data_IF_967652848480
#
_entry.id   IF_967652848480
#
_cell.length_a   1.000
_cell.length_b   1.000
_cell.length_c   1.000
_cell.angle_alpha   90.00
_cell.angle_beta   90.00
_cell.angle_gamma   90.00
#
_symmetry.space_group_name_H-M   'P 1'
#
loop_
_entity.id
_entity.type
_entity.pdbx_description
1 polymer ?
#
# COMPACT_ATOMS: atom_id res chain seq x y z
N UNK A 1 -11.21 15.16 0.23
CA UNK A 1 -9.65 14.73 0.28
C UNK A 1 -9.01 15.12 2.06
N UNK A 2 -9.38 14.11 2.68
CA UNK A 2 -8.27 14.09 4.27
C UNK A 2 -6.97 13.20 3.51
N UNK A 3 -6.24 13.72 3.86
CA UNK A 3 -4.28 13.72 3.84
C UNK A 3 -4.00 13.23 5.13
N UNK A 4 -3.93 13.65 6.20
CA UNK A 4 -3.71 13.64 7.78
C UNK A 4 -2.99 12.16 8.08
N UNK A 5 -3.65 10.87 7.61
CA UNK A 5 -2.40 9.37 7.86
C UNK A 5 -1.54 9.54 7.07
N UNK A 6 -2.00 9.92 5.92
CA UNK A 6 -0.22 9.99 4.94
C UNK A 6 0.21 11.30 5.16
N UNK A 7 0.07 12.38 5.69
CA UNK A 7 0.82 13.56 6.56
C UNK A 7 1.83 12.65 7.35
N UNK A 8 1.44 12.23 7.99
CA UNK A 8 1.72 10.78 9.96
C UNK A 8 2.74 9.67 9.08
N UNK A 9 2.21 9.30 7.81
CA UNK A 9 3.38 8.10 7.47
C UNK A 9 4.65 8.62 6.65
N UNK A 10 4.43 9.53 6.14
CA UNK A 10 5.75 10.86 6.01
C UNK A 10 6.38 11.02 7.09
N UNK A 11 5.59 11.53 7.80
CA UNK A 11 6.77 12.14 9.41
C UNK A 11 7.18 10.84 9.83
N UNK A 12 6.91 9.65 10.19
CA UNK A 12 7.47 8.70 10.63
C UNK A 12 8.29 8.12 9.41
N UNK A 13 8.25 8.23 8.40
CA UNK A 13 9.35 7.91 7.43
C UNK A 13 10.63 8.65 7.49
N UNK A 14 10.55 10.18 8.02
CA UNK A 14 11.29 10.90 8.18
C UNK A 14 11.90 11.13 9.50
N UNK A 15 11.34 10.69 10.53
CA UNK A 15 11.78 10.72 11.97
C UNK A 15 12.14 9.94 12.74
N UNK A 16 11.80 8.22 12.08
CA UNK A 16 11.83 6.69 12.59
C UNK A 16 13.12 5.74 11.58
N UNK A 17 12.18 6.43 10.19
CA UNK A 17 13.24 5.17 9.25
C UNK A 17 13.80 5.72 8.51
N UNK A 18 14.19 7.00 8.21
CA UNK A 18 15.87 7.25 7.34
C UNK A 18 16.57 7.31 8.40
N UNK A 19 16.44 7.89 10.24
CA UNK A 19 17.71 7.59 11.04
C UNK A 19 17.54 6.28 11.87
N UNK A 20 16.77 5.61 11.34
CA UNK A 20 16.97 3.97 11.81
C UNK A 20 18.30 3.56 10.68
N UNK A 21 18.01 4.20 9.02
CA UNK A 21 18.99 3.30 8.20
C UNK A 21 20.09 3.44 8.69
N UNK A 22 20.66 5.00 9.23
CA UNK A 22 21.66 5.63 9.39
C UNK A 22 22.00 4.69 10.83
N UNK A 23 21.73 4.28 11.78
CA UNK A 23 21.83 3.83 13.04
C UNK A 23 22.53 1.94 12.44
N UNK A 24 21.72 1.58 11.93
CA UNK A 24 22.06 0.19 11.33
C UNK A 24 23.34 0.54 10.63
N UNK A 25 23.83 1.16 10.14
CA UNK A 25 25.32 1.16 9.42
C UNK A 25 26.34 0.89 10.21
N UNK A 26 26.29 1.65 11.58
CA UNK A 26 27.22 1.74 12.54
C UNK A 26 27.35 -0.04 13.38
N UNK A 27 26.14 -0.72 13.07
CA UNK A 27 25.95 -1.98 13.79
C UNK A 27 26.63 -3.09 13.33
N UNK A 28 27.23 -3.94 14.04
CA UNK A 28 28.28 -5.40 13.92
C UNK A 28 26.53 -6.51 12.91
N UNK A 29 27.47 -7.06 12.05
CA UNK A 29 26.35 -7.94 11.28
C UNK A 29 25.63 -8.40 11.73
N UNK A 30 25.65 -9.64 12.83
CA UNK A 30 25.23 -10.57 13.80
C UNK A 30 23.17 -9.43 14.01
N UNK A 31 23.73 -8.71 14.23
CA UNK A 31 22.49 -7.83 15.33
C UNK A 31 21.51 -6.54 13.97
N UNK A 32 22.57 -6.20 13.03
CA UNK A 32 21.57 -5.83 12.12
C UNK A 32 21.07 -6.26 11.40
N UNK A 33 21.32 -7.69 10.94
CA UNK A 33 20.54 -8.21 9.76
C UNK A 33 18.86 -8.56 10.35
N UNK A 34 19.11 -8.52 11.93
CA UNK A 34 17.62 -8.79 12.55
C UNK A 34 17.00 -7.15 12.59
N UNK A 35 17.31 -6.47 12.74
CA UNK A 35 17.00 -5.21 12.84
C UNK A 35 16.62 -4.71 11.76
N UNK A 36 17.41 -4.90 10.93
CA UNK A 36 16.82 -4.70 9.27
C UNK A 36 15.93 -5.14 8.98
N UNK A 37 15.12 -6.05 9.30
CA UNK A 37 14.21 -7.18 8.75
C UNK A 37 13.13 -6.08 9.32
N UNK A 38 13.02 -5.73 11.11
CA UNK A 38 12.27 -5.19 11.73
C UNK A 38 12.04 -3.87 11.29
N UNK A 39 13.13 -3.13 10.57
CA UNK A 39 12.72 -1.87 10.10
C UNK A 39 11.59 -1.88 8.39
N UNK A 40 12.33 -2.60 7.80
CA UNK A 40 11.80 -2.88 6.41
C UNK A 40 10.11 -3.62 6.61
N UNK A 41 10.01 -4.25 8.19
CA UNK A 41 8.54 -4.98 8.18
C UNK A 41 8.04 -3.58 8.62
N UNK A 42 8.11 -2.86 9.61
CA UNK A 42 7.67 -1.93 10.07
C UNK A 42 7.54 -0.83 9.21
N UNK A 43 8.36 -0.18 8.15
CA UNK A 43 7.78 0.47 6.72
C UNK A 43 6.39 0.34 6.25
N UNK A 44 6.85 -0.98 5.89
CA UNK A 44 5.49 -1.87 4.83
C UNK A 44 4.22 -2.04 5.60
N UNK A 45 4.87 -2.24 6.82
CA UNK A 45 3.42 -2.58 7.63
C UNK A 45 2.73 -1.22 7.24
N UNK A 46 2.90 -0.04 8.32
CA UNK A 46 2.61 1.29 8.33
C UNK A 46 2.49 1.63 7.03
N UNK A 47 2.78 1.73 6.04
CA UNK A 47 2.70 2.35 4.89
C UNK A 47 1.20 1.29 4.30
N UNK A 48 1.12 -0.14 4.77
CA UNK A 48 -0.45 -0.60 4.31
C UNK A 48 -1.52 -0.20 5.09
N UNK A 49 -1.32 -0.18 6.36
CA UNK A 49 -2.14 0.39 7.15
C UNK A 49 -3.04 2.12 6.62
N UNK A 50 -1.27 3.04 6.38
CA UNK A 50 -2.01 3.93 5.81
C UNK A 50 -2.55 4.03 4.93
N UNK A 51 -2.52 3.26 4.10
CA UNK A 51 -3.68 2.97 2.63
C UNK A 51 -4.69 2.79 3.03
N UNK A 52 -5.35 1.67 3.48
CA UNK A 52 -6.48 1.33 4.53
C UNK A 52 -6.98 2.61 5.00
N UNK A 53 -6.57 3.52 5.75
CA UNK A 53 -6.95 4.41 6.61
C UNK A 53 -7.17 5.47 5.80
N UNK A 54 -6.36 5.47 4.62
CA UNK A 54 -6.60 6.58 4.12
C UNK A 54 -7.94 6.29 2.74
N UNK A 55 -8.23 5.02 2.41
CA UNK A 55 -9.39 4.65 1.56
C UNK A 55 -10.51 4.69 2.87
N UNK A 56 -10.38 4.64 3.64
CA UNK A 56 -11.70 4.96 4.86
C UNK A 56 -12.08 6.08 5.20
N UNK A 57 -11.12 7.10 5.13
CA UNK A 57 -10.84 8.67 6.05
C UNK A 57 -11.42 9.33 4.09
N UNK A 58 -11.04 8.68 3.61
CA UNK A 58 -11.71 9.36 2.11
C UNK A 58 -13.51 8.56 1.48
N UNK A 59 -13.40 7.59 1.91
CA UNK A 59 -15.09 7.32 1.63
C UNK A 59 -16.00 8.00 0.61
N UNK A 60 -16.09 8.87 0.73
CA UNK A 60 -17.28 9.62 -0.11
C UNK A 60 -17.01 10.19 -1.25
N UNK A 61 -15.02 9.93 -1.75
CA UNK A 61 -14.99 10.03 -3.21
C UNK A 61 -15.58 9.30 -4.14
N UNK A 62 -15.64 9.70 -5.13
CA UNK A 62 -16.67 8.96 -6.33
C UNK A 62 -16.43 7.56 -6.42
N UNK A 63 -15.00 7.61 -6.79
CA UNK A 63 -14.48 6.46 -7.43
C UNK A 63 -14.94 5.28 -5.94
N UNK A 64 -14.32 5.56 -4.38
CA UNK A 64 -14.32 4.17 -3.60
C UNK A 64 -16.11 4.42 -2.79
N UNK A 65 -17.21 5.68 -3.14
CA UNK A 65 -18.08 5.45 -2.74
C UNK A 65 -18.88 4.49 -3.93
N UNK A 66 -18.50 4.43 -5.14
CA UNK A 66 -19.22 3.67 -6.25
C UNK A 66 -18.98 1.96 -6.04
N UNK A 67 -17.72 1.89 -5.53
CA UNK A 67 -17.04 0.14 -4.63
C UNK A 67 -17.94 0.13 -3.84
N UNK A 68 -17.98 0.97 -2.94
CA UNK A 68 -19.08 0.58 -1.85
C UNK A 68 -20.52 0.38 -2.06
N UNK A 69 -21.11 1.25 -2.84
CA UNK A 69 -22.25 1.04 -3.08
C UNK A 69 -22.33 -0.61 -3.76
N UNK A 70 -21.74 -0.45 -4.58
CA UNK A 70 -21.60 -2.00 -5.30
C UNK A 70 -21.90 -3.00 -4.94
N UNK A 71 -21.15 -3.28 -3.42
CA UNK A 71 -21.01 -4.25 -2.60
C UNK A 71 -22.32 -4.38 -2.25
N UNK A 72 -23.09 -3.06 -1.89
CA UNK A 72 -24.91 -2.84 -0.93
C UNK A 72 -25.16 -3.81 -1.88
N UNK A 73 -25.48 -4.70 -1.94
CA UNK A 73 -26.65 -5.48 -2.21
C UNK A 73 -27.93 -5.82 -1.56
N UNK A 74 -28.69 -4.58 -1.01
CA UNK A 74 -29.63 -5.55 -0.47
C UNK A 74 -31.05 -4.43 -0.46
N UNK A 75 -32.85 -4.54 -0.74
CA UNK A 75 -33.63 -3.74 -0.74
C UNK A 75 -33.91 -2.73 0.62
N UNK A 76 -33.75 -1.69 0.03
CA UNK A 76 -34.41 -0.60 1.25
C UNK A 76 -35.60 -0.94 1.53
N UNK A 77 -35.67 -0.95 2.63
CA UNK A 77 -37.57 -0.75 3.17
C UNK A 77 -37.83 0.42 3.34
N UNK A 78 -39.09 1.01 3.60
CA UNK A 78 -39.49 2.14 4.21
C UNK A 78 -39.18 2.13 5.67
N UNK A 79 -39.20 1.10 6.02
CA UNK A 79 -38.76 1.66 7.68
C UNK A 79 -37.32 1.88 7.73
N UNK A 80 -36.44 1.09 6.81
CA UNK A 80 -34.77 1.95 7.09
C UNK A 80 -34.86 3.37 6.45
N UNK A 81 -35.88 3.63 5.83
CA UNK A 81 -36.12 5.41 5.07
C UNK A 81 -36.69 6.04 6.79
N UNK A 82 -37.60 5.61 7.45
CA UNK A 82 -37.94 5.59 7.92
C UNK A 82 -37.20 6.41 9.67
N UNK A 83 -36.38 4.88 10.05
CA UNK A 83 -35.20 5.54 10.79
C UNK A 83 -33.72 5.99 10.40
N UNK A 84 -33.99 6.27 9.22
CA UNK A 84 -32.41 7.33 8.50
C UNK A 84 -33.20 8.56 8.71
N UNK A 85 -34.66 9.23 8.51
CA UNK A 85 -35.31 10.59 8.62
C UNK A 85 -34.88 10.83 10.37
N UNK A 86 -35.68 9.85 10.77
CA UNK A 86 -35.48 9.74 12.38
C UNK A 86 -34.21 10.24 13.21
N UNK A 87 -33.03 10.14 12.33
CA UNK A 87 -31.73 10.28 12.97
C UNK A 87 -30.98 11.66 12.11
N UNK A 88 -31.99 12.55 11.73
CA UNK A 88 -31.82 13.62 10.61
C UNK A 88 -30.38 14.48 10.88
N UNK A 89 -30.12 14.81 12.34
CA UNK A 89 -28.48 15.11 12.90
C UNK A 89 -27.47 14.69 12.72
N UNK A 90 -27.63 13.21 12.25
CA UNK A 90 -26.97 11.92 12.35
C UNK A 90 -26.22 11.09 11.59
N UNK A 91 -27.07 11.46 10.15
CA UNK A 91 -27.42 10.78 9.14
C UNK A 91 -26.40 10.81 8.24
N UNK A 92 -25.24 11.94 8.21
CA UNK A 92 -23.98 11.35 7.56
C UNK A 92 -23.34 10.63 8.36
N UNK A 93 -23.49 10.62 10.02
CA UNK A 93 -22.15 9.33 10.34
C UNK A 93 -22.59 8.12 10.20
N UNK A 94 -24.02 7.80 9.88
CA UNK A 94 -24.71 6.61 9.32
C UNK A 94 -24.07 6.16 8.01
N UNK A 95 -23.82 7.14 7.22
CA UNK A 95 -23.65 6.87 6.40
C UNK A 95 -22.49 6.60 5.72
N UNK A 96 -21.54 7.46 6.38
CA UNK A 96 -20.12 6.90 6.56
C UNK A 96 -19.64 5.89 7.29
N UNK A 97 -20.55 5.27 8.41
CA UNK A 97 -20.15 3.50 8.73
C UNK A 97 -20.67 3.08 7.74
N UNK A 98 -21.58 2.90 6.94
CA UNK A 98 -21.75 2.56 6.26
C UNK A 98 -21.02 2.08 5.01
N UNK A 99 -20.22 2.77 4.41
CA UNK A 99 -19.61 2.95 3.27
C UNK A 99 -18.22 2.92 4.29
N UNK A 100 -17.83 2.62 5.37
CA UNK A 100 -16.40 1.90 5.53
C UNK A 100 -16.54 0.64 5.93
N UNK A 101 -17.96 0.14 6.40
CA UNK A 101 -18.22 -0.81 6.74
C UNK A 101 -17.93 -2.27 5.08
N UNK A 102 -18.36 -1.30 4.73
CA UNK A 102 -18.80 -2.00 2.99
C UNK A 102 -17.48 -2.22 2.51
N UNK A 103 -16.34 -0.80 2.57
CA UNK A 103 -15.51 -0.86 1.75
C UNK A 103 -14.08 -2.12 2.59
N UNK A 104 -14.58 -1.99 3.75
CA UNK A 104 -13.81 -2.65 4.43
C UNK A 104 -13.77 -4.19 4.59
N UNK A 105 -15.12 -4.51 3.88
CA UNK A 105 -15.76 -6.01 3.27
C UNK A 105 -14.82 -6.57 2.24
N UNK A 106 -14.91 -5.16 1.17
CA UNK A 106 -14.85 -5.53 0.36
C UNK A 106 -13.30 -5.03 -0.08
N UNK A 107 -13.35 -3.82 -0.66
CA UNK A 107 -11.87 -3.20 -1.05
C UNK A 107 -11.00 -3.29 -0.04
N UNK A 108 -10.62 -3.49 0.86
CA UNK A 108 -9.51 -3.62 2.18
C UNK A 108 -9.18 -5.20 2.07
N UNK A 109 -10.24 -5.94 1.79
CA UNK A 109 -9.76 -7.50 1.73
C UNK A 109 -8.89 -7.69 0.57
N UNK A 110 -8.87 -6.90 -0.73
CA UNK A 110 -8.34 -7.17 -1.59
C UNK A 110 -6.59 -6.80 -1.66
N UNK A 111 -6.12 -7.47 -2.56
CA UNK A 111 -4.18 -7.58 -2.59
C UNK A 111 -3.66 -6.12 -2.71
N UNK A 112 -2.94 -5.87 -1.93
CA UNK A 112 -2.30 -4.54 -1.90
C UNK A 112 -2.15 -3.61 -3.44
N UNK A 113 -1.53 -4.36 -4.05
CA UNK A 113 -1.72 -3.39 -5.23
C UNK A 113 -2.80 -2.68 -5.93
N UNK A 114 -4.06 -3.70 -5.82
CA UNK A 114 -4.82 -3.28 -6.01
C UNK A 114 -6.05 -2.28 -5.03
N UNK A 115 -5.53 -1.98 -3.81
CA UNK A 115 -6.17 -1.43 -2.80
C UNK A 115 -5.34 -0.09 -2.78
N UNK A 116 -3.81 -0.14 -3.60
CA UNK A 116 -3.02 1.14 -3.57
C UNK A 116 -3.81 1.99 -5.05
N UNK A 117 -4.12 0.97 -6.00
CA UNK A 117 -4.64 1.44 -7.37
C UNK A 117 -6.25 1.95 -6.85
N UNK A 118 -6.94 1.99 -6.10
CA UNK A 118 -8.02 2.53 -5.74
C UNK A 118 -8.32 3.91 -5.08
N UNK A 119 -6.78 3.70 -4.28
CA UNK A 119 -6.69 5.38 -3.49
C UNK A 119 -5.94 6.04 -4.85
N UNK A 120 -4.81 5.42 -5.27
CA UNK A 120 -4.37 6.28 -5.98
C UNK A 120 -5.50 6.95 -7.73
N UNK A 121 -6.36 6.42 -7.59
CA UNK A 121 -7.54 6.53 -8.73
C UNK A 121 -8.76 7.66 -8.04
N UNK A 122 -9.02 7.41 -6.48
CA UNK A 122 -9.22 8.27 -6.17
C UNK A 122 -8.62 9.82 -5.75
N UNK A 123 -7.75 9.69 -5.44
CA UNK A 123 -6.94 10.96 -4.95
C UNK A 123 -6.25 11.81 -5.97
N UNK A 124 -5.36 10.98 -6.67
CA UNK A 124 -4.44 11.71 -7.59
C UNK A 124 -4.93 11.25 -9.04
N UNK A 125 -5.78 10.44 -9.93
CA UNK A 125 -6.27 10.49 -10.93
C UNK A 125 -5.47 9.81 -11.61
N UNK A 126 -4.47 9.02 -11.20
CA UNK A 126 -3.30 8.24 -11.87
C UNK A 126 -3.86 7.16 -12.69
N UNK A 127 -4.34 6.65 -13.66
CA UNK A 127 -4.78 5.64 -14.25
C UNK A 127 -3.28 4.49 -15.01
N UNK A 128 -2.74 5.27 -14.95
CA UNK A 128 -1.23 4.62 -15.49
C UNK A 128 -0.68 3.84 -14.81
N UNK A 129 -0.79 3.28 -13.41
CA UNK A 129 0.00 2.62 -12.45
C UNK A 129 0.23 1.07 -12.33
N UNK A 130 -0.42 0.56 -13.43
CA UNK A 130 -0.22 -0.53 -13.27
C UNK A 130 0.72 -1.37 -14.25
N UNK A 131 0.95 -0.96 -15.68
CA UNK A 131 2.00 -1.33 -16.16
C UNK A 131 2.63 -0.17 -16.72
N UNK A 132 2.85 1.01 -16.65
CA UNK A 132 3.60 2.06 -17.07
C UNK A 132 5.03 2.12 -16.15
N UNK A 133 6.38 1.69 -16.67
CA UNK A 133 7.59 1.46 -15.81
C UNK A 133 7.91 3.02 -15.60
N UNK A 134 7.25 3.26 -14.08
CA UNK A 134 7.79 4.72 -13.72
C UNK A 134 9.05 4.53 -12.43
N UNK A 135 9.40 3.19 -11.93
CA UNK A 135 9.98 3.06 -11.00
C UNK A 135 11.69 3.13 -10.94
N UNK A 136 12.41 3.19 -10.67
CA UNK A 136 13.85 3.12 -10.18
C UNK A 136 14.11 2.13 -9.87
N UNK A 137 14.33 1.23 -9.67
CA UNK A 137 14.29 -0.26 -8.33
C UNK A 137 15.53 0.70 -8.03
N UNK A 138 16.36 0.49 -8.09
CA UNK A 138 17.74 1.21 -8.13
C UNK A 138 17.96 2.50 -6.57
N UNK A 139 17.09 3.26 -6.91
CA UNK A 139 17.08 4.53 -6.32
C UNK A 139 15.49 4.71 -5.51
N UNK A 140 14.61 3.88 -5.74
CA UNK A 140 13.07 4.45 -5.24
C UNK A 140 12.84 5.35 -6.08
N UNK A 141 13.12 5.69 -7.10
CA UNK A 141 12.51 7.17 -7.19
C UNK A 141 11.14 6.47 -8.59
N UNK A 142 10.20 7.30 -8.33
CA UNK A 142 9.12 7.66 -9.46
C UNK A 142 9.36 9.12 -10.43
N UNK A 143 9.46 8.47 -11.49
CA UNK A 143 9.58 9.50 -12.33
C UNK A 143 8.97 9.03 -13.48
N UNK A 144 8.45 9.94 -14.86
CA UNK A 144 7.62 9.91 -15.88
C UNK A 144 7.99 8.78 -16.53
N UNK A 145 8.73 7.75 -16.94
CA UNK A 145 9.32 6.78 -17.23
C UNK A 145 10.34 6.48 -17.55
N UNK A 146 10.57 4.79 -17.42
CA UNK A 146 12.15 4.72 -16.77
C UNK A 146 12.37 3.35 -17.48
N UNK A 147 13.35 2.89 -18.40
CA UNK A 147 14.22 2.25 -19.54
C UNK A 147 14.21 0.96 -18.33
N UNK A 148 13.30 -0.26 -18.41
CA UNK A 148 13.57 -1.63 -17.50
C UNK A 148 15.01 -2.27 -17.73
N UNK A 149 15.73 -1.95 -16.73
CA UNK A 149 16.78 -2.69 -16.42
C UNK A 149 17.22 -4.06 -15.86
N UNK A 150 15.96 -4.44 -14.81
CA UNK A 150 15.96 -5.68 -14.44
C UNK A 150 14.19 -6.16 -14.63
N UNK A 151 14.12 -7.52 -15.07
CA UNK A 151 12.69 -7.64 -15.31
C UNK A 151 12.67 -9.09 -14.04
N UNK A 152 13.40 -9.08 -13.22
CA UNK A 152 12.82 -9.84 -11.83
C UNK A 152 11.93 -8.88 -10.93
N UNK A 153 12.48 -7.80 -11.08
CA UNK A 153 11.58 -6.75 -9.97
C UNK A 153 10.38 -5.67 -10.72
N UNK A 154 9.20 -5.62 -10.43
CA UNK A 154 8.51 -4.35 -11.24
C UNK A 154 8.84 -3.12 -11.14
N UNK A 155 8.37 -2.59 -12.38
CA UNK A 155 8.69 -1.05 -12.53
C UNK A 155 7.57 -0.44 -12.81
N UNK A 156 6.44 -1.16 -12.37
CA UNK A 156 5.24 0.24 -11.83
C UNK A 156 5.16 0.45 -10.82
N UNK A 157 4.20 1.30 -10.56
CA UNK A 157 3.68 1.54 -9.23
C UNK A 157 3.09 0.92 -8.10
N UNK A 158 2.29 0.27 -8.96
CA UNK A 158 1.33 -1.06 -8.00
C UNK A 158 1.93 -2.00 -8.38
N UNK A 159 3.10 -2.66 -9.08
CA UNK A 159 4.22 -3.48 -9.02
C UNK A 159 4.84 -3.71 -7.65
N UNK A 160 5.65 -2.61 -8.31
CA UNK A 160 6.85 -2.03 -6.96
C UNK A 160 6.34 -2.44 -5.47
N UNK A 161 5.14 -1.68 -5.23
CA UNK A 161 4.76 -1.61 -4.00
C UNK A 161 4.03 -3.04 -3.71
N UNK A 162 3.63 -4.03 -4.56
CA UNK A 162 3.07 -5.28 -4.42
C UNK A 162 4.25 -6.26 -4.33
N UNK A 163 5.52 -5.78 -5.07
CA UNK A 163 6.56 -6.47 -4.36
C UNK A 163 7.30 -6.22 -3.32
N UNK A 164 7.40 -4.87 -3.04
CA UNK A 164 7.81 -4.86 -1.29
C UNK A 164 6.35 -5.41 -0.28
N UNK A 165 5.43 -5.42 -0.62
CA UNK A 165 4.97 -5.85 0.65
C UNK A 165 4.73 -7.49 0.44
N UNK A 166 5.33 -8.22 -1.02
CA UNK A 166 5.59 -9.71 -1.05
C UNK A 166 6.89 -10.01 -0.22
N UNK A 167 7.61 -9.34 -0.48
CA UNK A 167 9.24 -8.96 0.55
C UNK A 167 8.71 -9.13 2.18
N UNK A 168 8.34 -8.17 2.14
CA UNK A 168 7.59 -8.07 3.85
C UNK A 168 6.96 -9.83 4.23
N UNK A 169 5.85 -9.92 3.27
CA UNK A 169 5.47 -11.17 3.87
C UNK A 169 6.68 -12.70 4.06
N UNK A 170 7.35 -12.57 3.06
CA UNK A 170 8.83 -13.73 2.89
C UNK A 170 9.45 -13.58 4.22
N UNK A 171 9.25 -12.10 4.92
CA UNK A 171 10.23 -12.20 6.37
C UNK A 171 9.48 -12.44 7.12
N UNK A 172 8.05 -12.50 7.29
CA UNK A 172 7.25 -12.85 8.59
C UNK A 172 6.75 -13.76 8.46
N UNK A 173 6.74 -14.65 7.27
CA UNK A 173 6.09 -15.47 7.05
C UNK A 173 7.16 -17.00 6.36
N UNK A 174 8.36 -16.68 5.65
CA UNK A 174 8.96 -17.26 5.34
C UNK A 174 9.55 -18.39 6.37
N UNK A 175 9.66 -19.49 5.72
CA UNK A 175 10.45 -20.66 7.09
C UNK A 175 11.41 -20.53 6.41
N UNK A 176 12.58 -19.22 7.44
CA UNK A 176 13.81 -19.52 7.66
C UNK A 176 14.56 -18.76 6.13
N UNK A 177 14.50 -19.15 5.21
CA UNK A 177 15.04 -18.83 4.03
C UNK A 177 14.99 -17.61 3.41
N UNK A 178 14.08 -16.88 3.91
CA UNK A 178 13.91 -15.52 3.25
C UNK A 178 12.92 -15.56 2.09
N UNK A 179 12.22 -16.22 1.67
CA UNK A 179 11.90 -16.71 0.17
C UNK A 179 10.71 -16.38 -0.37
N UNK A 180 10.50 -15.39 -1.27
CA UNK A 180 9.07 -15.29 -2.33
C UNK A 180 8.30 -16.01 -1.75
N UNK A 181 6.99 -16.11 -1.07
CA UNK A 181 5.59 -16.95 -0.98
C UNK A 181 5.42 -17.56 -2.78
N UNK A 182 5.28 -18.43 -2.75
CA UNK A 182 5.09 -18.98 -4.08
C UNK A 182 3.32 -18.43 -4.68
N UNK A 183 2.46 -18.57 -4.01
CA UNK A 183 1.29 -17.43 -4.32
C UNK A 183 1.45 -16.32 -4.51
N UNK A 184 2.28 -15.52 -3.75
CA UNK A 184 2.65 -14.21 -4.13
C UNK A 184 3.70 -13.60 -5.30
N UNK A 185 4.25 -14.72 -5.37
CA UNK A 185 5.65 -15.16 -6.98
C UNK A 185 4.24 -15.44 -7.98
N UNK A 186 3.22 -15.94 -7.87
CA UNK A 186 2.29 -16.74 -9.04
C UNK A 186 1.71 -15.12 -9.33
N UNK A 187 1.32 -14.27 -8.30
CA UNK A 187 0.37 -13.53 -8.30
C UNK A 187 0.86 -12.09 -8.86
N UNK A 188 2.06 -11.88 -8.64
CA UNK A 188 3.09 -11.05 -9.33
C UNK A 188 3.32 -11.42 -10.92
N UNK A 189 3.96 -12.01 -11.04
CA UNK A 189 3.93 -13.22 -12.74
C UNK A 189 2.53 -12.86 -13.35
N UNK A 190 1.44 -13.21 -12.81
CA UNK A 190 0.27 -12.82 -13.60
C UNK A 190 -0.30 -11.56 -13.80
N UNK A 191 -0.24 -10.21 -13.15
CA UNK A 191 -0.39 -9.13 -13.52
C UNK A 191 1.14 -8.59 -13.95
N UNK A 192 1.78 -8.59 -13.41
CA UNK A 192 3.13 -7.72 -13.83
C UNK A 192 3.81 -8.20 -14.96
N UNK A 193 3.51 -9.87 -15.25
CA UNK A 193 4.35 -10.45 -16.47
C UNK A 193 6.28 -10.95 -15.36
N UNK A 194 6.33 -10.51 -14.48
CA UNK A 194 7.66 -10.24 -14.24
C UNK A 194 7.53 -11.59 -13.36
N UNK A 195 8.73 -12.46 -13.82
CA UNK A 195 9.35 -13.87 -12.98
C UNK A 195 10.84 -13.27 -11.76
N UNK A 196 9.75 -12.95 -10.77
CA UNK A 196 10.60 -12.46 -9.05
C UNK A 196 11.97 -13.75 -8.98
N UNK A 197 12.49 -13.22 -8.02
CA UNK A 197 13.76 -13.91 -7.95
C UNK A 197 13.43 -14.88 -6.23
N UNK A 198 13.91 -16.22 -6.79
CA UNK A 198 12.94 -16.85 -5.25
C UNK A 198 14.00 -16.30 -3.71
N UNK A 199 15.30 -16.01 -3.76
CA UNK A 199 15.58 -15.69 -2.32
C UNK A 199 15.77 -14.12 -2.59
N UNK A 200 15.34 -13.41 -1.37
CA UNK A 200 15.28 -12.23 -0.69
C UNK A 200 16.39 -11.72 -0.25
N UNK A 201 17.46 -10.66 -0.63
CA UNK A 201 18.66 -10.33 0.30
C UNK A 201 18.12 -9.19 0.51
N UNK A 202 17.80 -8.80 1.92
CA UNK A 202 17.83 -7.34 2.77
C UNK A 202 18.67 -6.64 2.93
N UNK A 203 19.21 -5.42 2.15
CA UNK A 203 20.36 -4.62 2.83
C UNK A 203 19.22 -3.48 3.04
N UNK A 204 20.60 -2.39 3.42
CA UNK A 204 20.54 -1.55 4.33
C UNK A 204 19.81 -0.14 2.87
N UNK A 205 20.50 -0.22 1.97
CA UNK A 205 20.02 0.50 0.55
C UNK A 205 18.53 -0.21 -0.10
N UNK A 206 18.51 -1.21 0.38
CA UNK A 206 16.89 -1.80 -0.06
C UNK A 206 15.35 -0.94 1.04
N UNK A 207 16.29 -0.45 2.30
CA UNK A 207 15.08 -0.11 2.81
C UNK A 207 15.41 1.73 2.54
N UNK A 208 16.25 2.29 2.19
CA UNK A 208 16.66 3.74 1.65
C UNK A 208 15.57 3.48 0.71
N UNK A 209 15.72 2.53 -0.57
CA UNK A 209 15.15 2.71 -2.04
C UNK A 209 13.45 2.79 -1.51
N UNK A 210 13.11 1.51 -0.44
CA UNK A 210 11.34 1.36 -0.11
C UNK A 210 11.14 2.70 0.52
N UNK A 211 11.57 3.63 1.36
CA UNK A 211 11.69 4.64 2.13
C UNK A 211 11.31 5.90 1.20
N UNK A 212 12.14 5.63 -0.11
CA UNK A 212 11.73 7.34 -1.26
C UNK A 212 10.96 6.91 -2.10
N UNK A 213 10.58 5.31 -2.40
CA UNK A 213 9.49 4.71 -2.93
C UNK A 213 7.93 5.44 -2.33
N UNK A 214 8.07 5.12 -1.08
CA UNK A 214 6.70 5.19 -0.39
C UNK A 214 6.94 6.69 0.14
N UNK A 215 7.25 7.83 0.24
CA UNK A 215 7.94 8.98 0.27
C UNK A 215 7.02 9.95 -0.99
N UNK A 216 7.74 9.37 -1.89
CA UNK A 216 7.70 9.71 -3.53
C UNK A 216 5.67 9.54 -3.71
N UNK A 217 5.19 8.04 -3.20
CA UNK A 217 4.06 7.67 -4.02
C UNK A 217 2.92 8.84 -2.91
N UNK A 218 3.67 8.90 -1.73
CA UNK A 218 2.85 9.60 -0.03
C UNK A 218 2.47 10.99 -0.83
N UNK A 219 3.95 11.59 -1.70
CA UNK A 219 3.45 12.90 -2.56
C UNK A 219 2.34 13.25 -3.61
N UNK A 220 2.08 11.78 -4.33
CA UNK A 220 1.16 11.35 -5.08
C UNK A 220 0.01 11.78 -4.56
N UNK A 221 -0.34 11.34 -3.25
CA UNK A 221 -1.77 11.42 -2.72
C UNK A 221 -2.62 12.37 -1.92
N UNK A 222 -1.02 13.55 -2.05
CA UNK A 222 -1.49 14.33 -1.43
C UNK A 222 -1.41 15.80 -1.71
#
# INVERSE_FOLDING_TARGET
MKTTTISEFVKYVDKEILPATLELESLQDQHRKHLQKLVYTNLVNRFDAMIDNAILDNCKEEVLFEKAIKSMSGEITEGDLLKLLLKADTIQDVIEGRLRSSLSMGVLRERHSKKLSFLLEALSHDNKVWTHPRVNTSTGRIVDSFKIQNKKIPHSICGYADWLYSRRNAFVHGIGASSILENDANQINKLFKITVGKQIRLQIGSIKNAATFYKQLAGMLM
#
